data_IF_551913189476
#
_entry.id   IF_551913189476
#
_cell.length_a   1.000
_cell.length_b   1.000
_cell.length_c   1.000
_cell.angle_alpha   90.00
_cell.angle_beta   90.00
_cell.angle_gamma   90.00
#
_symmetry.space_group_name_H-M   'P 1'
#
loop_
_entity.id
_entity.type
_entity.pdbx_description
1 polymer ?
#
# COMPACT_ATOMS: atom_id res chain seq x y z
N UNK A 1 16.84 59.68 -7.35
CA UNK A 1 15.71 58.58 -8.03
C UNK A 1 15.20 57.42 -7.18
N UNK A 2 13.95 57.75 -7.30
CA UNK A 2 13.08 56.04 -7.00
C UNK A 2 13.48 55.61 -5.15
N UNK A 3 12.51 56.44 -4.23
CA UNK A 3 12.25 55.09 -3.03
C UNK A 3 11.43 54.18 -3.28
N UNK A 4 11.71 52.87 -3.38
CA UNK A 4 10.85 51.96 -3.19
C UNK A 4 10.06 51.71 -2.09
N UNK A 5 9.19 51.91 -1.37
CA UNK A 5 8.02 51.43 -0.18
C UNK A 5 7.86 50.78 -0.12
N UNK A 6 8.18 49.52 -0.09
CA UNK A 6 7.27 48.06 0.26
C UNK A 6 6.59 48.42 1.46
N UNK A 7 5.42 48.86 1.37
CA UNK A 7 4.27 48.60 2.37
C UNK A 7 3.39 48.31 2.06
N UNK A 8 2.97 46.96 2.33
CA UNK A 8 2.49 45.61 2.36
C UNK A 8 2.76 44.76 3.65
N UNK A 9 2.47 45.00 4.26
CA UNK A 9 2.61 43.75 5.49
C UNK A 9 1.33 43.12 5.84
N UNK A 10 0.30 43.43 5.78
CA UNK A 10 -1.36 43.57 6.14
C UNK A 10 -1.63 41.77 5.32
N UNK A 11 -1.67 41.42 4.47
CA UNK A 11 -2.12 40.61 3.11
C UNK A 11 -1.76 39.09 3.78
N UNK A 12 -0.06 39.42 4.84
CA UNK A 12 0.80 37.37 5.08
C UNK A 12 0.19 37.56 6.14
N UNK A 13 0.48 39.18 7.04
CA UNK A 13 -0.54 38.64 8.41
C UNK A 13 -1.64 38.39 8.77
N UNK A 14 -2.59 38.77 8.22
CA UNK A 14 -4.19 37.66 8.16
C UNK A 14 -4.40 36.29 7.44
N UNK A 15 -2.87 35.95 6.97
CA UNK A 15 -2.95 34.33 6.56
C UNK A 15 -2.65 33.61 7.79
N UNK A 16 -1.66 34.47 8.45
CA UNK A 16 -1.15 33.40 9.49
C UNK A 16 -1.96 33.75 11.45
N UNK A 17 -2.67 34.57 11.10
CA UNK A 17 -4.06 34.85 12.14
C UNK A 17 -4.39 33.76 12.59
N UNK A 18 -4.85 33.30 13.83
CA UNK A 18 -5.49 31.74 13.78
C UNK A 18 -6.73 32.19 13.63
N UNK A 19 -7.46 31.18 13.11
CA UNK A 19 -9.26 31.32 12.54
C UNK A 19 -10.10 31.74 13.81
N UNK A 20 -10.66 32.69 13.80
CA UNK A 20 -12.06 32.97 14.71
C UNK A 20 -12.86 32.10 14.93
N UNK A 21 -13.02 32.21 16.32
CA UNK A 21 -14.65 31.12 16.44
C UNK A 21 -15.35 30.88 15.76
N UNK A 22 -16.06 31.98 15.17
CA UNK A 22 -16.88 31.55 13.88
C UNK A 22 -16.60 30.83 12.74
N UNK A 23 -14.79 31.06 11.97
CA UNK A 23 -14.80 29.98 11.06
C UNK A 23 -14.71 28.80 11.87
N UNK A 24 -13.91 28.46 12.71
CA UNK A 24 -13.78 27.14 13.61
C UNK A 24 -15.33 26.12 13.75
N UNK A 25 -16.24 26.78 14.21
CA UNK A 25 -17.35 26.49 13.74
C UNK A 25 -18.42 26.51 13.15
N UNK A 26 -18.25 27.22 11.83
CA UNK A 26 -18.45 26.93 10.89
C UNK A 26 -17.42 25.99 10.01
N UNK A 27 -16.74 25.77 10.10
CA UNK A 27 -15.64 24.38 9.41
C UNK A 27 -15.85 23.47 10.05
N UNK A 28 -16.25 23.22 11.72
CA UNK A 28 -16.76 21.95 12.40
C UNK A 28 -17.79 21.51 11.58
N UNK A 29 -18.94 22.36 11.47
CA UNK A 29 -20.60 22.24 10.69
C UNK A 29 -20.15 21.65 9.49
N UNK A 30 -19.25 22.02 8.78
CA UNK A 30 -19.03 21.31 7.18
C UNK A 30 -18.31 19.92 7.53
N UNK A 31 -17.24 19.55 8.47
CA UNK A 31 -16.66 18.80 8.48
C UNK A 31 -16.96 17.70 9.26
N UNK A 32 -18.24 17.65 9.90
CA UNK A 32 -18.54 16.79 10.81
C UNK A 32 -19.32 15.84 10.12
N UNK A 33 -20.73 16.55 9.17
CA UNK A 33 -21.38 15.32 8.59
C UNK A 33 -20.78 14.74 7.53
N UNK A 34 -19.27 15.24 6.77
CA UNK A 34 -18.84 14.66 6.19
C UNK A 34 -17.88 13.34 6.14
N UNK A 35 -17.51 13.55 7.49
CA UNK A 35 -16.62 12.55 8.24
C UNK A 35 -17.57 11.46 9.06
N UNK A 36 -18.72 12.10 9.45
CA UNK A 36 -19.89 11.04 9.82
C UNK A 36 -20.08 10.05 8.83
N UNK A 37 -20.35 10.33 7.68
CA UNK A 37 -20.48 10.18 6.28
C UNK A 37 -19.66 8.54 5.90
N UNK A 38 -18.68 8.92 6.24
CA UNK A 38 -17.32 7.74 6.27
C UNK A 38 -17.68 6.64 7.40
N UNK A 39 -17.69 7.42 8.67
CA UNK A 39 -17.84 6.44 10.22
C UNK A 39 -18.71 5.92 10.42
N UNK A 40 -20.08 6.02 10.13
CA UNK A 40 -21.47 5.45 10.77
C UNK A 40 -21.55 4.20 9.44
N UNK A 41 -21.19 4.05 8.55
CA UNK A 41 -21.42 3.27 7.77
C UNK A 41 -20.38 2.06 7.12
N UNK A 42 -19.10 2.53 8.19
CA UNK A 42 -17.97 1.84 8.08
C UNK A 42 -18.40 0.89 9.51
N UNK A 43 -18.77 1.37 10.80
CA UNK A 43 -19.25 0.74 11.89
C UNK A 43 -20.69 -0.10 11.51
N UNK A 44 -21.04 0.05 10.85
CA UNK A 44 -22.48 -0.48 10.61
C UNK A 44 -21.90 -1.59 9.42
N UNK A 45 -21.04 -1.28 8.71
CA UNK A 45 -20.88 -2.41 7.86
C UNK A 45 -19.78 -3.52 8.65
N UNK A 46 -18.87 -3.06 9.70
CA UNK A 46 -18.47 -3.74 10.65
C UNK A 46 -18.75 -4.51 11.33
N UNK A 47 -20.13 -4.03 11.51
CA UNK A 47 -20.97 -5.16 12.88
C UNK A 47 -21.67 -6.04 11.91
N UNK A 48 -22.02 -5.66 10.97
CA UNK A 48 -22.59 -7.01 9.19
C UNK A 48 -21.33 -7.46 8.70
N UNK A 49 -20.42 -7.48 9.26
CA UNK A 49 -19.19 -8.09 8.49
C UNK A 49 -19.23 -9.78 8.69
N UNK A 50 -19.15 -10.83 7.62
CA UNK A 50 -19.64 -11.77 7.91
C UNK A 50 -17.99 -12.22 8.66
N UNK A 51 -16.70 -12.31 9.34
CA UNK A 51 -15.85 -12.99 9.74
C UNK A 51 -15.56 -11.98 10.75
N UNK A 52 -15.02 -12.30 12.03
CA UNK A 52 -14.79 -11.85 12.84
C UNK A 52 -15.40 -10.34 13.25
N UNK A 53 -16.51 -10.01 13.08
CA UNK A 53 -17.63 -8.77 13.02
C UNK A 53 -17.43 -8.22 14.30
N UNK A 54 -16.95 -8.89 15.37
CA UNK A 54 -16.58 -8.03 16.94
C UNK A 54 -15.09 -7.42 16.99
N UNK A 55 -14.31 -8.38 16.84
CA UNK A 55 -13.22 -7.72 16.34
C UNK A 55 -12.92 -6.92 15.69
N UNK A 56 -13.31 -6.52 14.65
CA UNK A 56 -13.18 -5.48 13.26
C UNK A 56 -14.00 -4.36 14.01
N UNK A 57 -15.38 -4.34 14.39
CA UNK A 57 -15.91 -3.46 15.14
C UNK A 57 -15.30 -2.89 16.21
N UNK A 58 -14.44 -3.57 17.06
CA UNK A 58 -14.18 -3.10 18.07
C UNK A 58 -12.54 -2.55 17.86
N UNK A 59 -12.28 -3.01 16.85
CA UNK A 59 -10.96 -2.43 16.07
C UNK A 59 -10.64 -0.89 15.50
N UNK A 60 -11.99 -1.12 14.70
CA UNK A 60 -12.34 0.15 14.66
C UNK A 60 -12.50 0.97 15.42
N UNK A 61 -13.11 1.59 16.29
CA UNK A 61 -13.64 2.07 17.47
C UNK A 61 -12.73 2.23 18.03
N UNK A 62 -11.72 1.19 18.37
CA UNK A 62 -10.41 1.73 18.70
C UNK A 62 -9.36 2.38 17.95
N UNK A 63 -9.25 2.71 16.55
CA UNK A 63 -8.59 2.92 15.59
C UNK A 63 -9.30 4.58 15.15
N UNK A 64 -10.37 4.31 15.62
CA UNK A 64 -11.11 5.94 14.73
C UNK A 64 -10.50 6.72 16.62
N UNK A 65 -10.79 6.44 17.76
CA UNK A 65 -10.04 6.57 18.98
C UNK A 65 -8.13 7.38 18.71
N UNK A 66 -7.85 6.55 18.37
CA UNK A 66 -6.57 6.59 18.36
C UNK A 66 -6.17 7.88 17.17
N UNK A 67 -6.94 7.76 16.20
CA UNK A 67 -6.80 8.91 15.20
C UNK A 67 -7.14 10.39 15.46
N UNK A 68 -8.37 10.42 16.53
CA UNK A 68 -8.81 11.21 16.93
C UNK A 68 -7.55 11.92 17.72
N UNK A 69 -7.38 11.01 18.84
CA UNK A 69 -6.05 11.73 19.29
C UNK A 69 -4.87 11.80 18.56
N UNK A 70 -4.52 11.29 17.78
CA UNK A 70 -2.98 11.44 17.21
C UNK A 70 -3.08 11.33 15.35
N UNK A 71 -3.58 12.06 14.81
CA UNK A 71 -4.31 11.78 13.50
C UNK A 71 -3.12 11.57 12.55
N UNK A 72 -1.43 11.64 12.84
CA UNK A 72 -0.48 11.49 12.07
C UNK A 72 -0.37 9.59 11.91
N UNK A 73 -0.88 8.83 12.72
CA UNK A 73 -0.58 7.48 12.98
C UNK A 73 -1.26 6.75 11.89
N UNK A 74 -2.42 7.35 11.43
CA UNK A 74 -2.75 6.56 10.30
C UNK A 74 -1.80 6.20 8.56
N UNK A 75 -0.80 7.63 8.53
CA UNK A 75 0.67 7.54 8.05
C UNK A 75 1.17 5.67 7.95
N UNK A 76 1.08 5.65 9.35
CA UNK A 76 1.97 4.28 9.84
C UNK A 76 0.81 3.17 9.91
N UNK A 77 -0.51 3.58 9.85
CA UNK A 77 -1.20 1.75 10.52
C UNK A 77 -1.43 1.83 9.11
N UNK A 78 -2.04 2.62 7.67
CA UNK A 78 -2.16 2.46 6.90
C UNK A 78 -1.59 1.51 6.14
N UNK A 79 -0.30 1.61 5.80
CA UNK A 79 0.63 1.09 4.95
C UNK A 79 0.64 -0.66 5.92
N UNK A 80 0.55 -0.24 6.98
CA UNK A 80 0.57 -2.16 7.85
C UNK A 80 -0.62 -2.30 7.48
N UNK A 81 -2.00 -2.25 7.57
CA UNK A 81 -3.02 -2.66 7.72
C UNK A 81 -3.04 -3.40 5.93
N UNK A 82 -2.77 -2.84 5.08
CA UNK A 82 -2.93 -3.69 3.87
C UNK A 82 -2.54 -5.08 3.88
N UNK A 83 -1.78 -5.08 4.46
CA UNK A 83 -1.19 -6.61 4.67
C UNK A 83 -1.46 -7.39 5.51
N UNK A 84 -2.88 -6.77 6.68
CA UNK A 84 -2.93 -7.61 7.29
C UNK A 84 -4.78 -7.67 7.73
N UNK A 85 -5.32 -6.92 6.95
CA UNK A 85 -6.43 -6.80 6.69
C UNK A 85 -7.63 -7.37 5.55
N UNK A 86 -6.66 -8.12 4.67
CA UNK A 86 -7.49 -8.28 3.77
C UNK A 86 -7.96 -9.93 4.07
N UNK A 87 -9.40 -9.69 4.50
CA UNK A 87 -9.82 -10.59 5.30
C UNK A 87 -11.26 -11.36 4.11
N UNK A 88 -11.20 -11.04 2.95
CA UNK A 88 -11.41 -11.66 2.08
C UNK A 88 -11.76 -12.97 2.03
N UNK A 89 -10.11 -14.15 2.27
CA UNK A 89 -10.04 -15.45 2.58
C UNK A 89 -10.93 -16.01 3.44
N UNK A 90 -11.45 -15.43 4.42
CA UNK A 90 -12.01 -15.30 5.44
C UNK A 90 -13.88 -15.27 5.22
N UNK A 91 -13.70 -13.76 5.13
CA UNK A 91 -15.42 -13.18 4.75
C UNK A 91 -15.88 -13.73 3.45
N UNK A 92 -15.51 -14.43 2.61
CA UNK A 92 -15.82 -14.34 1.20
C UNK A 92 -15.92 -13.08 0.53
N UNK A 93 -15.85 -11.37 1.23
CA UNK A 93 -16.10 -10.63 0.41
C UNK A 93 -14.90 -9.92 -0.41
N UNK A 94 -15.48 -9.99 -1.98
CA UNK A 94 -14.50 -9.87 -2.88
C UNK A 94 -14.23 -8.34 -3.26
N UNK A 95 -15.45 -7.40 -3.18
CA UNK A 95 -15.63 -6.33 -3.69
C UNK A 95 -15.50 -5.15 -2.16
N UNK A 96 -16.16 -5.31 -1.27
CA UNK A 96 -16.04 -4.58 -0.27
C UNK A 96 -15.09 -5.34 0.92
N UNK A 97 -13.94 -4.82 1.40
CA UNK A 97 -13.44 -5.84 2.58
C UNK A 97 -13.40 -4.99 3.53
N UNK A 98 -12.80 -5.62 4.93
CA UNK A 98 -11.85 -5.13 5.80
C UNK A 98 -11.49 -3.86 5.86
N UNK A 99 -10.43 -4.15 4.81
CA UNK A 99 -9.55 -2.90 4.68
C UNK A 99 -10.14 -1.74 4.23
N UNK A 100 -11.23 -1.68 3.76
CA UNK A 100 -11.77 -0.62 2.77
C UNK A 100 -12.69 -0.20 4.05
N UNK A 101 -13.56 -0.84 4.89
CA UNK A 101 -13.82 0.04 6.53
C UNK A 101 -12.46 0.56 7.37
N UNK A 102 -11.55 0.09 7.06
CA UNK A 102 -10.29 0.78 7.72
C UNK A 102 -10.13 2.28 7.08
N UNK A 103 -10.07 2.09 5.73
CA UNK A 103 -10.06 2.88 5.21
C UNK A 103 -11.12 4.23 5.06
N UNK A 104 -12.47 4.15 5.12
CA UNK A 104 -13.56 5.00 5.62
C UNK A 104 -13.42 5.64 7.12
N UNK A 105 -12.76 4.84 7.85
CA UNK A 105 -12.60 5.58 9.35
C UNK A 105 -11.82 6.20 9.47
N UNK A 106 -10.52 5.86 8.64
CA UNK A 106 -9.26 7.00 8.18
C UNK A 106 -9.60 7.86 7.64
N UNK A 107 -10.46 8.21 6.76
CA UNK A 107 -11.02 9.30 5.75
C UNK A 107 -11.50 10.11 6.73
N UNK A 108 -12.69 9.85 7.72
CA UNK A 108 -13.76 10.46 8.57
C UNK A 108 -13.11 11.34 9.32
N UNK A 109 -12.21 9.85 10.19
CA UNK A 109 -11.18 10.79 11.35
C UNK A 109 -10.12 11.83 10.95
N UNK A 110 -9.82 11.74 10.09
CA UNK A 110 -8.53 12.83 9.50
C UNK A 110 -9.67 13.85 9.17
N UNK A 111 -10.70 14.01 8.11
CA UNK A 111 -11.38 14.48 7.86
C UNK A 111 -12.10 15.77 9.22
N UNK A 112 -12.28 14.87 10.51
CA UNK A 112 -12.91 15.28 11.49
C UNK A 112 -11.60 16.15 11.74
N UNK A 113 -10.51 15.77 12.25
CA UNK A 113 -9.61 16.31 12.80
C UNK A 113 -8.67 17.07 12.20
N UNK A 114 -8.07 17.34 11.07
CA UNK A 114 -7.44 18.19 9.99
C UNK A 114 -7.92 19.01 9.08
N UNK A 115 -9.55 18.20 8.27
CA UNK A 115 -9.89 19.09 7.43
C UNK A 115 -9.39 18.22 5.74
N UNK A 116 -9.62 18.89 4.80
CA UNK A 116 -9.20 18.72 3.79
C UNK A 116 -8.50 19.87 2.82
N UNK A 117 -7.45 19.49 2.41
CA UNK A 117 -6.96 20.41 1.91
C UNK A 117 -6.80 19.51 0.46
N UNK A 118 -7.35 20.76 -0.33
CA UNK A 118 -6.92 20.49 -2.11
C UNK A 118 -6.15 21.19 -2.66
N UNK A 119 -5.39 22.36 -1.87
CA UNK A 119 -4.09 22.98 -3.22
C UNK A 119 -2.78 22.40 -2.23
N UNK A 120 -2.08 22.32 -2.42
CA UNK A 120 -0.52 22.79 -2.44
C UNK A 120 0.44 21.58 -2.78
N UNK A 121 0.40 20.74 -3.64
CA UNK A 121 0.80 19.29 -5.39
C UNK A 121 1.76 20.06 -5.35
N UNK A 122 1.58 21.03 -6.22
CA UNK A 122 2.51 21.35 -7.80
C UNK A 122 2.32 20.77 -8.59
N UNK A 123 1.74 21.85 -9.65
CA UNK A 123 1.72 21.45 -11.05
C UNK A 123 1.82 19.95 -11.86
N UNK A 124 3.11 19.64 -11.53
CA UNK A 124 3.46 17.84 -12.23
C UNK A 124 2.68 16.59 -11.15
N UNK A 125 2.82 17.15 -9.82
CA UNK A 125 1.38 16.47 -9.22
C UNK A 125 0.02 16.43 -9.63
N UNK A 126 -0.30 17.74 -9.90
CA UNK A 126 -1.69 17.76 -10.75
C UNK A 126 -2.00 17.10 -11.92
N UNK A 127 -1.13 17.32 -12.88
CA UNK A 127 -1.03 16.34 -14.19
C UNK A 127 -1.17 14.91 -14.11
N UNK A 128 -0.10 14.60 -13.08
CA UNK A 128 0.11 13.13 -13.19
C UNK A 128 -1.26 12.46 -12.11
N UNK A 129 -1.68 13.55 -11.20
CA UNK A 129 -3.49 12.83 -10.77
C UNK A 129 -4.44 13.07 -12.10
N UNK A 130 -4.51 13.79 -12.29
CA UNK A 130 -5.19 14.04 -13.81
C UNK A 130 -5.49 12.65 -15.09
N UNK A 131 -4.17 12.81 -15.49
CA UNK A 131 -3.84 11.66 -15.85
C UNK A 131 -4.11 10.19 -15.87
N UNK A 132 -3.70 9.97 -14.63
CA UNK A 132 -3.82 8.81 -14.19
C UNK A 132 -5.63 8.65 -13.68
N UNK A 133 -6.19 9.52 -13.14
CA UNK A 133 -7.42 9.89 -13.08
C UNK A 133 -8.21 9.35 -14.53
N UNK A 134 -8.09 9.99 -15.44
CA UNK A 134 -8.72 9.41 -16.87
C UNK A 134 -8.19 8.31 -17.42
N UNK A 135 -6.94 7.95 -17.13
CA UNK A 135 -6.67 6.77 -17.71
C UNK A 135 -7.61 5.33 -16.96
N UNK A 136 -7.68 5.78 -15.45
CA UNK A 136 -8.24 4.56 -14.21
C UNK A 136 -9.82 4.84 -14.79
N UNK A 137 -10.33 5.59 -15.23
CA UNK A 137 -12.17 5.94 -15.27
C UNK A 137 -12.39 5.47 -16.39
N UNK A 138 -11.66 5.90 -17.91
CA UNK A 138 -11.74 5.20 -19.11
C UNK A 138 -11.72 3.46 -19.08
N UNK A 139 -10.40 2.88 -18.54
CA UNK A 139 -10.08 1.58 -18.15
C UNK A 139 -11.18 0.65 -17.42
N UNK A 140 -11.82 1.70 -16.40
CA UNK A 140 -12.85 1.15 -15.45
C UNK A 140 -14.22 1.15 -16.77
N UNK A 141 -14.75 2.32 -17.34
CA UNK A 141 -15.70 2.86 -18.10
C UNK A 141 -15.82 1.58 -19.08
N UNK A 142 -14.72 1.67 -19.62
CA UNK A 142 -14.40 -0.07 -20.42
C UNK A 142 -15.06 -1.10 -19.74
N UNK A 143 -14.06 -1.39 -18.98
CA UNK A 143 -14.94 -2.68 -17.90
C UNK A 143 -16.51 -3.27 -18.02
N UNK A 144 -16.74 -1.92 -17.46
CA UNK A 144 -18.35 -1.57 -16.68
C UNK A 144 -19.74 -2.08 -17.78
N UNK A 145 -19.13 -1.49 -18.68
CA UNK A 145 -20.05 -2.11 -19.90
C UNK A 145 -19.67 -2.66 -20.69
N UNK A 146 -20.97 -3.82 -21.48
CA UNK A 146 -22.09 -3.55 -21.17
C UNK A 146 -22.30 -4.16 -19.81
N UNK A 147 -23.69 -3.37 -19.16
CA UNK A 147 -23.53 -4.53 -17.65
C UNK A 147 -24.04 -5.85 -17.98
N UNK A 148 -23.13 -6.74 -16.69
CA UNK A 148 -23.04 -8.17 -16.94
C UNK A 148 -23.01 -8.66 -15.72
N UNK A 149 -23.71 -9.26 -14.81
CA UNK A 149 -23.60 -10.05 -13.71
C UNK A 149 -23.04 -11.40 -12.79
N UNK A 150 -22.59 -12.17 -14.50
CA UNK A 150 -21.98 -12.75 -14.18
C UNK A 150 -22.87 -14.38 -13.73
N UNK A 151 -22.21 -15.46 -13.60
CA UNK A 151 -23.15 -16.72 -12.91
C UNK A 151 -23.41 -16.27 -11.58
N UNK A 152 -22.29 -16.60 -10.73
CA UNK A 152 -22.62 -15.96 -9.18
C UNK A 152 -23.56 -14.97 -8.67
N UNK A 153 -23.70 -13.70 -9.63
CA UNK A 153 -24.06 -13.15 -9.06
C UNK A 153 -23.00 -11.59 -9.05
N UNK A 154 -23.89 -10.24 -9.44
CA UNK A 154 -22.93 -8.90 -9.78
C UNK A 154 -21.62 -8.67 -8.62
N UNK A 155 -22.03 -9.28 -7.49
CA UNK A 155 -20.86 -8.86 -6.07
C UNK A 155 -20.37 -9.53 -5.50
N UNK A 156 -20.35 -11.10 -6.31
CA UNK A 156 -19.97 -12.56 -5.99
C UNK A 156 -18.84 -13.02 -7.15
N UNK A 157 -19.19 -12.46 -8.38
CA UNK A 157 -18.39 -13.21 -9.55
C UNK A 157 -17.20 -12.14 -9.96
N UNK A 158 -16.16 -12.53 -10.30
CA UNK A 158 -14.97 -12.12 -10.58
C UNK A 158 -15.25 -11.94 -12.26
N UNK A 159 -16.04 -12.32 -12.53
CA UNK A 159 -16.61 -12.39 -13.86
C UNK A 159 -17.19 -11.20 -14.33
N UNK A 160 -18.29 -11.32 -13.57
CA UNK A 160 -18.92 -9.66 -13.65
C UNK A 160 -18.94 -9.00 -14.00
N UNK A 161 -18.93 -7.63 -14.75
CA UNK A 161 -18.11 -6.12 -14.82
C UNK A 161 -18.33 -5.33 -14.14
N UNK A 162 -18.77 -5.61 -12.82
CA UNK A 162 -18.42 -4.97 -11.64
C UNK A 162 -17.27 -5.07 -11.23
N UNK A 163 -16.35 -5.79 -11.54
CA UNK A 163 -15.15 -6.41 -11.19
C UNK A 163 -14.13 -5.25 -11.85
N UNK A 164 -14.22 -4.58 -12.93
CA UNK A 164 -13.70 -3.33 -13.55
C UNK A 164 -14.06 -2.28 -12.14
N UNK A 165 -14.83 -2.19 -11.50
CA UNK A 165 -14.97 -1.34 -10.10
C UNK A 165 -13.97 -1.84 -8.96
N UNK A 166 -14.06 -3.40 -8.45
CA UNK A 166 -13.56 -3.82 -8.28
C UNK A 166 -11.54 -3.62 -7.87
N UNK A 167 -11.12 -3.22 -9.21
CA UNK A 167 -9.57 -3.33 -9.74
C UNK A 167 -9.57 -1.99 -9.43
N UNK A 168 -10.54 -1.04 -10.09
CA UNK A 168 -10.08 0.58 -10.19
C UNK A 168 -10.26 1.00 -8.72
N UNK A 169 -10.91 0.34 -7.42
CA UNK A 169 -11.32 1.73 -6.29
C UNK A 169 -10.20 1.74 -5.46
N UNK A 170 -8.98 0.70 -6.01
CA UNK A 170 -7.55 1.10 -5.03
C UNK A 170 -6.86 2.40 -5.43
N UNK A 171 -7.24 2.38 -6.54
CA UNK A 171 -6.56 3.82 -7.09
C UNK A 171 -7.18 5.33 -6.85
N UNK A 172 -9.01 5.13 -6.60
CA UNK A 172 -9.42 6.39 -6.17
C UNK A 172 -9.44 6.92 -4.80
N UNK A 173 -9.17 5.35 -3.92
CA UNK A 173 -8.88 5.31 -2.58
C UNK A 173 -7.06 5.95 -2.35
N UNK A 174 -6.37 6.14 -3.52
CA UNK A 174 -5.29 6.91 -3.43
C UNK A 174 -5.58 8.07 -3.50
N UNK A 175 -6.13 8.53 -4.51
CA UNK A 175 -6.60 9.86 -4.56
C UNK A 175 -7.10 10.45 -3.55
N UNK A 176 -8.25 10.01 -2.84
CA UNK A 176 -8.70 9.92 -1.44
C UNK A 176 -7.81 10.53 -0.21
N UNK A 177 -6.62 9.94 -0.26
CA UNK A 177 -5.15 10.28 0.01
C UNK A 177 -4.65 11.58 0.26
N UNK A 178 -4.21 12.02 -1.12
CA UNK A 178 -3.85 13.21 -1.38
C UNK A 178 -4.34 14.31 -0.68
N UNK A 179 -5.24 14.70 -0.44
CA UNK A 179 -5.71 15.84 0.67
C UNK A 179 -5.88 15.94 1.96
N UNK A 180 -5.60 14.23 2.49
CA UNK A 180 -5.00 13.94 3.62
C UNK A 180 -3.61 14.25 3.96
N UNK A 181 -2.58 13.48 2.82
CA UNK A 181 -1.62 13.81 3.26
C UNK A 181 -0.91 15.70 3.08
N UNK A 182 -1.64 16.24 2.53
CA UNK A 182 -1.51 17.64 2.12
C UNK A 182 -1.71 18.60 3.33
N UNK A 183 -2.88 18.05 4.09
CA UNK A 183 -3.39 18.49 5.33
C UNK A 183 -2.04 18.23 6.50
N UNK A 184 -1.61 16.96 6.46
CA UNK A 184 -0.88 16.46 7.38
C UNK A 184 0.60 17.36 7.21
N UNK A 185 0.97 17.52 5.78
CA UNK A 185 2.24 18.25 5.35
C UNK A 185 1.81 20.24 6.39
N UNK A 186 0.88 20.80 6.08
CA UNK A 186 0.27 21.80 6.45
C UNK A 186 0.47 21.97 8.35
N UNK A 187 0.22 20.36 8.69
CA UNK A 187 0.34 20.17 10.14
C UNK A 187 1.79 19.75 10.95
N UNK A 188 2.63 20.18 10.02
CA UNK A 188 4.15 19.85 10.05
C UNK A 188 4.62 18.30 10.14
N UNK A 189 3.46 17.96 9.95
CA UNK A 189 3.86 16.13 10.10
C UNK A 189 4.96 15.90 9.17
N UNK A 190 6.10 15.00 10.27
CA UNK A 190 7.21 14.34 9.05
C UNK A 190 6.56 13.09 8.63
N UNK A 191 5.69 13.19 7.24
CA UNK A 191 5.54 12.52 6.62
C UNK A 191 6.20 10.75 6.09
N UNK A 192 7.43 11.33 5.83
CA UNK A 192 7.88 10.12 5.81
C UNK A 192 8.37 9.52 6.48
N UNK A 193 9.04 9.94 7.73
CA UNK A 193 8.73 9.04 9.06
C UNK A 193 8.07 8.25 9.54
N UNK A 194 6.76 8.52 9.70
CA UNK A 194 5.13 8.06 10.03
C UNK A 194 5.22 6.29 8.46
N UNK A 195 5.28 7.29 7.60
CA UNK A 195 5.27 6.41 6.24
C UNK A 195 6.17 5.23 6.21
N UNK A 196 7.62 5.41 6.23
CA UNK A 196 8.41 4.38 6.75
C UNK A 196 7.95 3.76 7.86
N UNK A 197 7.93 4.01 8.94
CA UNK A 197 7.40 3.03 10.19
C UNK A 197 6.79 2.19 9.90
N UNK A 198 5.03 2.66 8.57
CA UNK A 198 3.80 1.50 8.49
C UNK A 198 5.09 0.67 7.18
N UNK A 199 5.46 0.73 6.16
CA UNK A 199 6.23 0.14 5.61
C UNK A 199 6.89 -0.90 6.05
N UNK A 200 7.58 -1.16 7.34
CA UNK A 200 8.44 -1.74 8.05
C UNK A 200 7.25 -2.56 8.48
N UNK A 201 6.05 -2.12 9.41
CA UNK A 201 5.22 -2.69 9.96
C UNK A 201 4.45 -3.59 9.21
N UNK A 202 3.94 -3.28 8.21
CA UNK A 202 3.49 -3.94 7.25
C UNK A 202 4.78 -5.64 6.17
N UNK A 203 5.87 -4.60 6.18
CA UNK A 203 6.70 -6.07 6.02
C UNK A 203 6.97 -7.14 7.02
N UNK A 204 6.55 -5.95 8.50
CA UNK A 204 6.48 -7.38 9.40
C UNK A 204 5.08 -8.24 9.40
N UNK A 205 4.23 -7.96 8.96
CA UNK A 205 2.88 -8.43 9.40
C UNK A 205 2.66 -9.07 8.19
N UNK A 206 3.14 -9.07 6.73
CA UNK A 206 2.96 -9.96 5.89
C UNK A 206 3.94 -11.02 5.89
N UNK A 207 5.47 -10.72 6.17
CA UNK A 207 6.44 -12.01 6.28
C UNK A 207 6.01 -12.79 7.36
N UNK A 208 5.64 -12.36 8.42
CA UNK A 208 4.66 -13.20 9.85
C UNK A 208 3.64 -14.41 8.90
N UNK A 209 2.96 -13.42 8.54
CA UNK A 209 1.69 -14.18 7.34
C UNK A 209 2.13 -15.47 6.66
N UNK A 210 3.26 -15.13 6.08
CA UNK A 210 4.51 -16.25 5.33
C UNK A 210 4.54 -16.85 6.15
N UNK A 211 5.39 -16.55 7.13
CA UNK A 211 5.68 -17.64 8.03
C UNK A 211 4.72 -18.45 8.58
N UNK A 212 3.72 -17.90 8.73
CA UNK A 212 2.57 -18.62 9.42
C UNK A 212 2.06 -19.85 8.62
N UNK A 213 1.89 -19.09 7.50
CA UNK A 213 1.30 -20.95 6.12
C UNK A 213 2.06 -21.59 5.66
N UNK A 214 3.46 -21.13 5.71
CA UNK A 214 4.45 -21.93 5.34
C UNK A 214 4.71 -23.27 6.83
N UNK A 215 4.75 -22.84 8.06
CA UNK A 215 4.50 -24.05 8.69
C UNK A 215 3.44 -24.76 9.06
N UNK A 216 2.32 -24.14 8.60
CA UNK A 216 0.67 -24.72 8.21
C UNK A 216 0.86 -26.14 7.32
N UNK A 217 1.37 -25.24 6.45
CA UNK A 217 1.36 -26.10 5.27
C UNK A 217 2.41 -27.02 4.67
N UNK A 218 3.90 -26.82 4.58
CA UNK A 218 4.62 -27.40 4.30
C UNK A 218 6.02 -27.70 5.15
N UNK A 219 6.04 -26.64 6.24
CA UNK A 219 7.31 -26.77 7.28
C UNK A 219 8.02 -25.34 6.65
N UNK A 220 9.13 -24.77 7.27
CA UNK A 220 9.97 -23.85 7.02
C UNK A 220 10.56 -24.12 6.20
N UNK A 221 11.85 -25.28 6.31
CA UNK A 221 12.83 -25.60 5.80
C UNK A 221 12.66 -26.23 4.25
N UNK A 222 11.22 -26.74 4.63
CA UNK A 222 10.68 -28.11 2.92
C UNK A 222 10.59 -27.08 1.73
N UNK A 223 11.42 -27.05 1.07
CA UNK A 223 11.76 -26.31 -0.75
C UNK A 223 11.36 -27.09 -1.33
N UNK A 224 11.47 -28.33 -1.66
CA UNK A 224 10.95 -29.47 -2.42
C UNK A 224 9.43 -29.34 -2.78
N UNK A 225 8.30 -29.01 -1.91
CA UNK A 225 7.08 -28.24 -2.15
C UNK A 225 6.99 -27.34 -3.25
N UNK A 226 6.10 -27.21 -4.67
CA UNK A 226 5.80 -26.38 -5.21
C UNK A 226 4.39 -25.24 -4.35
N UNK A 227 4.33 -25.45 -3.45
CA UNK A 227 3.74 -24.65 -2.85
C UNK A 227 4.08 -23.05 -2.95
N UNK A 228 2.95 -22.14 -3.44
CA UNK A 228 3.45 -20.53 -3.46
C UNK A 228 2.18 -19.87 -2.36
N UNK A 229 3.30 -19.24 -1.86
CA UNK A 229 2.73 -18.72 -0.46
C UNK A 229 1.56 -17.84 -0.98
N UNK A 230 0.45 -17.54 -0.41
CA UNK A 230 -0.32 -16.30 -0.86
C UNK A 230 -0.30 -15.50 0.57
N UNK A 231 -0.02 -15.12 1.69
CA UNK A 231 -0.12 -14.63 2.75
C UNK A 231 -1.79 -14.28 3.43
N UNK A 232 -2.03 -13.20 3.69
CA UNK A 232 -3.19 -12.78 3.80
C UNK A 232 -4.16 -12.08 2.31
N UNK A 233 -3.59 -12.13 1.14
CA UNK A 233 -3.69 -11.42 0.14
C UNK A 233 -4.50 -12.24 -0.84
N UNK A 234 -5.81 -11.84 -0.85
CA UNK A 234 -7.04 -12.21 -1.45
C UNK A 234 -6.82 -12.66 -2.67
N UNK A 235 -6.09 -11.82 -3.45
CA UNK A 235 -6.15 -11.85 -4.69
C UNK A 235 -5.23 -12.54 -5.35
N UNK A 236 -4.65 -13.92 -4.40
CA UNK A 236 -3.79 -15.08 -5.14
C UNK A 236 -4.25 -16.25 -5.13
N UNK A 237 -6.28 -16.10 -5.05
CA UNK A 237 -7.33 -17.04 -5.26
C UNK A 237 -7.29 -16.95 -6.82
N UNK A 238 -7.00 -16.09 -7.43
CA UNK A 238 -7.51 -15.77 -8.74
C UNK A 238 -5.59 -15.53 -9.24
N UNK A 239 -5.02 -16.02 -8.84
CA UNK A 239 -3.45 -16.00 -9.74
C UNK A 239 -2.54 -15.14 -9.41
N UNK A 240 -3.24 -13.81 -8.21
CA UNK A 240 -2.33 -12.45 -8.91
C UNK A 240 -1.20 -12.00 -8.51
N UNK A 241 -0.81 -11.07 -8.13
CA UNK A 241 0.80 -11.00 -7.49
C UNK A 241 0.74 -9.84 -6.55
N UNK A 242 -0.69 -9.62 -5.82
CA UNK A 242 -0.50 -8.75 -5.19
C UNK A 242 0.74 -8.49 -3.78
N UNK A 243 0.84 -9.88 -3.03
CA UNK A 243 1.93 -10.03 -2.32
C UNK A 243 3.37 -10.03 -2.53
N UNK A 244 4.03 -9.91 -4.20
CA UNK A 244 5.00 -10.23 -4.58
C UNK A 244 5.00 -8.43 -4.56
N UNK A 245 3.98 -7.66 -5.08
CA UNK A 245 4.04 -6.09 -4.98
C UNK A 245 4.20 -5.31 -3.72
N UNK A 246 3.41 -5.72 -3.07
CA UNK A 246 3.66 -5.64 -1.56
C UNK A 246 5.10 -5.45 -0.69
N UNK A 247 5.65 -6.79 -1.33
CA UNK A 247 7.19 -7.29 -0.71
C UNK A 247 7.87 -6.50 -1.33
N UNK A 248 8.17 -5.85 -2.92
CA UNK A 248 9.20 -5.52 -3.78
C UNK A 248 8.53 -3.74 -3.11
N UNK A 249 7.47 -3.14 -2.74
CA UNK A 249 7.34 -1.93 -2.00
C UNK A 249 7.97 -1.58 -1.34
N UNK A 250 7.72 -2.48 0.08
CA UNK A 250 8.12 -2.90 1.43
C UNK A 250 9.35 -2.84 1.85
N UNK A 251 10.12 -4.04 1.07
CA UNK A 251 11.57 -4.36 1.29
C UNK A 251 12.54 -3.07 1.53
N UNK A 252 12.70 -2.26 0.35
CA UNK A 252 13.76 -1.10 1.03
C UNK A 252 13.67 0.25 1.21
N UNK A 253 12.38 0.27 2.09
CA UNK A 253 12.40 0.76 3.65
C UNK A 253 13.10 0.11 4.35
N UNK A 254 13.43 -1.15 4.78
CA UNK A 254 14.29 -1.61 5.73
C UNK A 254 15.67 -0.78 5.10
N UNK A 255 16.19 0.00 4.50
CA UNK A 255 17.16 1.10 4.10
C UNK A 255 16.46 2.44 5.46
N UNK A 256 15.27 2.58 5.59
CA UNK A 256 14.85 3.78 6.31
C UNK A 256 15.09 3.66 8.08
N UNK A 257 15.28 2.32 8.31
CA UNK A 257 15.87 2.00 9.41
C UNK A 257 17.28 1.94 9.81
N UNK A 258 17.69 1.79 8.67
CA UNK A 258 19.68 2.46 8.75
C UNK A 258 19.92 3.66 8.79
N UNK A 259 18.67 4.13 7.68
CA UNK A 259 19.59 5.78 6.88
C UNK A 259 18.91 6.82 8.50
N UNK A 260 17.45 6.62 8.97
CA UNK A 260 17.23 7.70 9.74
C UNK A 260 17.74 7.33 11.19
N UNK A 261 18.19 6.22 12.28
CA UNK A 261 18.59 5.68 13.47
C UNK A 261 19.25 4.68 13.48
N UNK A 262 20.66 4.96 13.17
CA UNK A 262 21.66 3.85 13.61
C UNK A 262 21.56 3.59 14.99
N UNK A 263 21.28 2.72 15.72
CA UNK A 263 21.89 2.41 16.89
C UNK A 263 21.98 0.97 17.10
N UNK A 264 23.11 0.60 18.00
CA UNK A 264 23.54 -0.90 17.62
C UNK A 264 22.15 -2.26 18.10
N UNK A 265 21.43 -1.67 19.01
CA UNK A 265 20.51 -2.52 19.05
C UNK A 265 19.67 -2.26 17.97
N UNK A 266 18.84 -1.16 16.79
CA UNK A 266 18.42 -1.61 15.85
C UNK A 266 19.17 -2.69 14.79
N UNK A 267 20.70 -3.09 14.96
CA UNK A 267 21.34 -4.19 14.03
C UNK A 267 20.38 -5.41 13.59
N UNK A 268 20.52 -5.95 15.28
CA UNK A 268 19.90 -7.40 14.95
C UNK A 268 18.18 -7.47 14.43
N UNK A 269 16.99 -6.66 15.06
CA UNK A 269 15.59 -6.68 14.76
C UNK A 269 16.02 -6.20 12.83
N UNK A 270 17.15 -5.44 12.30
CA UNK A 270 16.93 -5.28 11.11
C UNK A 270 17.71 -5.99 9.74
N UNK A 271 18.42 -7.22 10.17
CA UNK A 271 19.18 -8.01 10.03
C UNK A 271 17.98 -9.07 9.85
N UNK A 272 17.24 -9.18 11.09
CA UNK A 272 16.26 -10.29 11.15
C UNK A 272 15.07 -10.16 10.16
N UNK A 273 14.97 -8.74 9.93
CA UNK A 273 13.48 -8.80 9.42
C UNK A 273 14.11 -8.79 7.58
N UNK A 274 15.29 -8.16 7.47
CA UNK A 274 15.90 -8.45 6.14
C UNK A 274 15.82 -10.07 5.54
N UNK A 275 16.33 -11.21 6.58
CA UNK A 275 16.13 -12.63 6.25
C UNK A 275 14.90 -12.71 5.95
N UNK A 276 13.77 -12.24 6.98
CA UNK A 276 12.22 -12.29 7.22
C UNK A 276 11.88 -11.90 5.73
N UNK A 277 12.11 -11.04 5.05
CA UNK A 277 11.64 -10.09 3.81
C UNK A 277 12.41 -11.64 2.56
N UNK A 278 13.26 -12.00 2.96
CA UNK A 278 14.56 -12.64 1.65
C UNK A 278 13.08 -14.27 1.65
N UNK A 279 13.33 -14.33 2.84
CA UNK A 279 12.47 -16.17 2.54
C UNK A 279 11.03 -15.72 2.07
N UNK A 280 10.21 -14.49 2.75
CA UNK A 280 9.15 -14.42 2.15
C UNK A 280 9.61 -13.96 0.79
N UNK A 281 10.02 -13.23 0.28
CA UNK A 281 10.34 -13.16 -1.35
C UNK A 281 10.97 -14.59 -2.07
N UNK A 282 11.64 -15.24 -1.17
CA UNK A 282 11.65 -16.96 -1.63
C UNK A 282 10.26 -17.45 -1.69
N UNK A 283 9.73 -18.07 -0.79
CA UNK A 283 8.27 -18.96 -0.76
C UNK A 283 7.31 -18.51 -1.62
N UNK A 284 7.52 -17.24 -2.51
CA UNK A 284 6.33 -16.92 -3.33
C UNK A 284 6.61 -17.62 -5.02
N UNK A 285 7.68 -17.58 -5.14
CA UNK A 285 8.31 -18.53 -6.07
C UNK A 285 7.87 -17.75 -7.20
N UNK A 286 8.00 -16.61 -7.24
CA UNK A 286 8.04 -15.63 -8.71
C UNK A 286 9.25 -15.29 -9.13
N UNK A 287 9.25 -15.71 -10.57
CA UNK A 287 10.34 -15.47 -11.29
C UNK A 287 10.31 -13.56 -11.45
N UNK A 288 9.24 -12.92 -11.77
CA UNK A 288 9.80 -11.42 -11.44
C UNK A 288 10.28 -11.15 -10.28
N UNK A 289 10.57 -11.66 -9.43
CA UNK A 289 10.59 -11.10 -7.96
C UNK A 289 12.00 -10.62 -8.06
N UNK A 290 12.94 -11.44 -8.98
CA UNK A 290 14.34 -11.24 -8.71
C UNK A 290 14.84 -10.22 -9.41
N UNK A 291 14.61 -9.83 -10.74
CA UNK A 291 14.83 -8.74 -11.11
C UNK A 291 13.95 -7.35 -10.40
N UNK A 292 12.59 -7.22 -9.60
CA UNK A 292 12.08 -6.82 -9.15
C UNK A 292 12.88 -6.13 -7.88
N UNK A 293 13.43 -7.04 -7.18
CA UNK A 293 14.23 -6.70 -5.92
C UNK A 293 15.14 -5.78 -6.60
N UNK A 294 15.96 -5.75 -7.46
CA UNK A 294 17.27 -5.38 -7.44
C UNK A 294 16.72 -3.63 -7.79
N UNK A 295 15.66 -3.90 -9.03
CA UNK A 295 15.16 -2.34 -9.34
C UNK A 295 14.73 -1.60 -8.12
N UNK A 296 13.84 -2.29 -6.87
CA UNK A 296 13.37 -1.62 -6.27
C UNK A 296 14.76 -1.14 -5.20
N UNK A 297 15.83 -1.56 -4.85
CA UNK A 297 17.29 -1.16 -4.41
C UNK A 297 17.60 -0.19 -4.95
N UNK A 298 17.67 -0.76 -6.57
CA UNK A 298 18.59 0.59 -7.25
C UNK A 298 17.39 2.19 -7.56
N UNK A 299 16.10 1.93 -7.35
CA UNK A 299 15.72 3.01 -6.84
C UNK A 299 15.78 3.58 -5.57
N UNK A 300 15.46 3.15 -4.29
CA UNK A 300 15.84 3.35 -3.15
C UNK A 300 17.15 4.20 -3.26
N UNK A 301 18.38 3.30 -3.43
CA UNK A 301 19.96 3.88 -4.00
C UNK A 301 19.94 5.39 -4.42
N UNK A 302 19.24 5.47 -5.38
CA UNK A 302 19.63 6.68 -6.35
C UNK A 302 18.37 7.52 -5.48
N UNK A 303 17.10 7.65 -5.11
CA UNK A 303 16.51 8.30 -4.46
C UNK A 303 17.43 8.46 -2.82
N UNK A 304 18.18 8.09 -2.28
CA UNK A 304 18.97 8.04 -1.23
C UNK A 304 19.63 9.39 -1.62
N UNK A 305 20.87 8.99 -2.79
CA UNK A 305 21.54 9.92 -3.11
C UNK A 305 21.16 11.15 -4.10
N UNK A 306 20.68 11.41 -4.36
CA UNK A 306 19.73 12.40 -4.63
C UNK A 306 19.56 13.03 -3.37
N UNK A 307 18.87 12.79 -2.49
CA UNK A 307 18.75 13.50 -1.27
C UNK A 307 19.31 14.15 -0.57
N UNK A 308 20.27 13.05 -0.48
CA UNK A 308 21.55 13.63 0.46
C UNK A 308 23.03 12.85 -0.05
N UNK A 309 23.57 13.57 -0.95
CA UNK A 309 25.11 12.60 -1.99
C UNK A 309 26.34 12.76 -0.70
N UNK A 310 26.43 13.67 -0.20
CA UNK A 310 27.42 13.87 0.67
C UNK A 310 27.04 12.94 2.30
N UNK A 311 25.93 12.36 2.20
CA UNK A 311 25.73 11.49 3.72
C UNK A 311 25.64 10.06 3.27
N UNK A 312 26.07 9.77 1.86
CA UNK A 312 26.32 8.45 1.96
C UNK A 312 27.81 8.33 2.08
N UNK A 313 28.67 9.12 2.79
CA UNK A 313 30.21 8.90 3.00
C UNK A 313 30.73 8.65 4.02
N UNK A 314 31.05 6.99 4.03
CA UNK A 314 31.96 5.99 5.15
C UNK A 314 31.48 6.28 6.70
N UNK A 315 30.25 5.84 6.72
CA UNK A 315 30.10 5.92 8.25
C UNK A 315 29.79 3.96 8.72
N UNK A 316 29.50 3.46 9.69
CA UNK A 316 29.23 2.09 9.76
C UNK A 316 27.75 1.54 9.35
N UNK A 317 27.12 2.87 9.13
CA UNK A 317 25.66 2.42 8.40
C UNK A 317 25.98 1.91 7.37
N UNK A 318 26.61 2.45 6.71
CA UNK A 318 26.75 2.21 4.62
C UNK A 318 27.18 0.61 4.67
N UNK A 319 28.13 0.15 5.29
CA UNK A 319 28.49 -0.97 5.68
C UNK A 319 27.31 -2.14 6.49
N UNK A 320 26.47 -1.57 7.08
CA UNK A 320 25.12 -2.39 7.87
C UNK A 320 24.45 -2.62 6.11
N UNK A 321 24.00 -1.46 4.99
CA UNK A 321 23.22 -1.08 4.33
C UNK A 321 23.74 -2.34 3.07
N UNK A 322 25.20 -1.95 2.54
CA UNK A 322 25.41 -2.79 1.89
C UNK A 322 25.34 -4.50 2.40
N UNK A 323 25.62 -4.96 3.95
CA UNK A 323 25.38 -6.17 4.07
C UNK A 323 23.80 -6.66 4.07
N UNK A 324 22.90 -5.77 3.84
CA UNK A 324 21.45 -5.87 4.13
C UNK A 324 21.57 -6.39 2.54
N UNK A 325 21.58 -5.53 1.63
CA UNK A 325 21.99 -5.85 0.40
C UNK A 325 22.37 -6.98 -0.14
N UNK A 326 23.59 -7.32 0.02
CA UNK A 326 24.42 -8.70 0.20
C UNK A 326 23.85 -9.67 0.82
N UNK A 327 22.92 -9.93 1.68
CA UNK A 327 21.94 -10.51 2.06
C UNK A 327 20.61 -11.09 1.58
N UNK A 328 20.07 -10.09 0.87
CA UNK A 328 19.46 -9.83 -0.27
C UNK A 328 19.57 -10.16 -1.02
N UNK A 329 20.42 -9.61 -1.76
CA UNK A 329 21.31 -10.47 -2.98
C UNK A 329 21.77 -11.57 -2.94
N UNK A 330 22.45 -11.72 -1.91
CA UNK A 330 23.06 -13.05 -1.69
C UNK A 330 21.90 -14.25 -1.73
N UNK A 331 20.83 -13.99 -1.37
CA UNK A 331 19.84 -14.60 -1.10
C UNK A 331 18.92 -15.41 -2.41
N UNK A 332 19.23 -14.24 -3.05
CA UNK A 332 18.28 -14.12 -4.51
C UNK A 332 19.24 -14.74 -5.24
N UNK A 333 20.88 -14.73 -5.45
CA UNK A 333 21.62 -15.52 -5.94
C UNK A 333 21.99 -16.43 -5.72
N UNK A 334 21.69 -16.99 -4.40
CA UNK A 334 21.78 -18.81 -4.22
C UNK A 334 20.34 -19.26 -4.79
N UNK A 335 19.78 -18.84 -4.88
CA UNK A 335 18.30 -19.30 -5.70
C UNK A 335 18.71 -19.59 -7.44
N UNK A 336 19.40 -18.60 -8.09
CA UNK A 336 19.71 -18.86 -8.93
C UNK A 336 20.94 -20.26 -9.22
N UNK A 337 21.28 -20.00 -8.13
CA UNK A 337 22.50 -21.35 -8.09
C UNK A 337 21.78 -22.70 -7.98
N UNK A 338 21.33 -22.91 -7.16
CA UNK A 338 20.63 -23.94 -6.22
C UNK A 338 19.90 -24.99 -6.61
N UNK A 339 18.50 -24.28 -7.31
CA UNK A 339 17.22 -24.26 -7.34
C UNK A 339 17.00 -25.18 -8.92
N UNK A 340 17.26 -26.56 -8.78
CA UNK A 340 17.09 -26.97 -10.22
C UNK A 340 15.45 -26.95 -10.69
N UNK A 341 14.88 -26.54 -10.03
CA UNK A 341 13.20 -25.60 -10.54
C UNK A 341 13.03 -24.64 -11.12
N UNK A 342 14.19 -23.35 -10.19
CA UNK A 342 14.28 -22.33 -10.90
C UNK A 342 14.78 -21.98 -12.51
N UNK A 343 15.61 -22.82 -12.76
CA UNK A 343 16.46 -22.94 -13.90
C UNK A 343 15.34 -23.06 -15.15
N UNK A 344 14.89 -24.63 -14.96
CA UNK A 344 13.50 -24.90 -15.43
C UNK A 344 12.19 -24.21 -15.83
N UNK A 345 11.84 -23.38 -14.71
CA UNK A 345 11.09 -22.39 -15.22
C UNK A 345 12.18 -21.00 -15.66
N UNK A 346 13.00 -20.66 -15.63
CA UNK A 346 13.64 -19.91 -16.53
C UNK A 346 13.34 -20.49 -17.79
N UNK A 347 14.08 -21.20 -18.55
CA UNK A 347 13.93 -21.73 -19.39
C UNK A 347 12.43 -21.76 -20.16
N UNK A 348 10.99 -22.14 -19.33
CA UNK A 348 9.87 -22.16 -19.87
C UNK A 348 9.20 -20.19 -20.06
N UNK A 349 10.01 -19.78 -19.38
CA UNK A 349 9.49 -18.36 -19.95
C UNK A 349 8.90 -17.65 -21.08
N UNK A 350 8.90 -18.00 -22.27
CA UNK A 350 8.81 -17.81 -23.43
C UNK A 350 7.49 -18.62 -23.65
N UNK A 351 7.16 -19.78 -23.50
CA UNK A 351 5.68 -20.75 -23.42
C UNK A 351 4.88 -20.47 -22.54
N UNK A 352 5.38 -19.70 -20.81
CA UNK A 352 4.59 -19.49 -20.40
C UNK A 352 3.72 -17.81 -20.82
N UNK A 353 4.74 -17.16 -21.46
CA UNK A 353 4.20 -15.71 -21.75
C UNK A 353 2.97 -16.12 -23.22
N UNK A 354 2.90 -17.13 -24.11
CA UNK A 354 2.54 -17.35 -24.97
C UNK A 354 0.86 -17.89 -24.42
N UNK A 355 1.26 -18.51 -23.37
CA UNK A 355 -0.48 -19.53 -22.53
C UNK A 355 -0.96 -18.33 -22.25
N UNK A 356 -0.14 -17.49 -21.36
CA UNK A 356 -0.81 -16.24 -20.92
C UNK A 356 -1.65 -15.26 -21.88
N UNK A 357 -0.90 -14.90 -23.22
CA UNK A 357 -1.72 -14.00 -24.27
C UNK A 357 -3.10 -15.08 -24.33
N UNK A 358 -2.92 -16.37 -24.77
CA UNK A 358 -3.72 -17.57 -25.39
C UNK A 358 -4.83 -17.33 -24.51
N UNK A 359 -4.54 -17.44 -22.99
CA UNK A 359 -5.37 -17.35 -21.93
C UNK A 359 -6.36 -15.76 -21.76
N UNK A 360 -5.82 -14.93 -21.96
CA UNK A 360 -6.21 -13.61 -22.06
C UNK A 360 -7.37 -13.09 -23.41
N UNK A 361 -7.11 -13.87 -24.25
CA UNK A 361 -7.60 -14.08 -25.73
C UNK A 361 -8.71 -15.00 -25.10
N UNK A 362 -9.14 -15.63 -24.99
CA UNK A 362 -9.69 -16.72 -24.18
C UNK A 362 -10.62 -16.35 -22.95
N UNK A 363 -10.10 -15.03 -22.44
CA UNK A 363 -11.35 -14.70 -21.67
C UNK A 363 -11.66 -13.14 -22.32
N UNK A 364 -11.34 -12.84 -23.18
CA UNK A 364 -11.91 -11.41 -23.83
C UNK A 364 -12.95 -12.43 -24.73
N UNK A 365 -12.60 -13.46 -24.91
CA UNK A 365 -14.30 -14.49 -26.03
C UNK A 365 -15.03 -14.82 -25.00
N UNK A 366 -14.99 -15.02 -23.98
CA UNK A 366 -16.17 -15.64 -22.82
C UNK A 366 -16.77 -13.72 -22.65
N UNK A 367 -16.29 -12.69 -22.43
CA UNK A 367 -17.24 -12.31 -22.40
C UNK A 367 -17.75 -11.44 -23.44
N UNK A 368 -16.65 -11.05 -24.84
CA UNK A 368 -17.72 -11.02 -25.95
C UNK A 368 -18.75 -11.74 -26.01
N UNK A 369 -19.02 -12.78 -25.93
CA UNK A 369 -19.86 -14.13 -26.47
C UNK A 369 -21.02 -14.39 -25.53
N UNK A 370 -20.99 -13.21 -24.67
CA UNK A 370 -22.43 -12.98 -23.69
C UNK A 370 -23.15 -11.91 -24.13
N UNK A 371 -24.65 -12.01 -24.51
CA UNK A 371 -25.15 -11.40 -25.28
C UNK A 371 -25.50 -10.17 -24.30
#
# INVERSE_FOLDING_TARGET
MGRYSAHQPELFDDLLSPPSLGERIISAIIRAPIALAFILPAIYAAWNFPAASTELTIGLILYLALLVIKPPLWLMIVPGAIAALQLGLWSGRVYFSGFDLFLMVTFGAVFWRRGMTLLGGGWALGIMATVLLIYNGLVTWNGLFPYFAGGLGMWNDELSTLNSLREAKGFFEALLFLPLILAERRAGTNIARWFCGGMILGLVAVSASVVWERLVFTGLTNFSHSYRVSGSFFGLLTGGAAIDAYLMMATPFIGAMILYRVRFWTLAPTFFLACLAGYSLYVTYSRANYPAVLVAFLVFVIGAWMVSPWRISIRPRHVLAALVVCVLGGVTSYHLYVGSNTERRFAQTTHDLKTRFDHWGSALRIMGNHP
#
